data_IF_531054621724
#
_entry.id   IF_531054621724
#
_cell.length_a   1.000
_cell.length_b   1.000
_cell.length_c   1.000
_cell.angle_alpha   90.00
_cell.angle_beta   90.00
_cell.angle_gamma   90.00
#
_symmetry.space_group_name_H-M   'P 1'
#
loop_
_entity.id
_entity.type
_entity.pdbx_description
1 polymer ?
#
# COMPACT_ATOMS: atom_id res chain seq x y z
N UNK A 1 -13.95 -6.39 -20.54
CA UNK A 1 -14.83 -5.74 -20.63
C UNK A 1 -14.82 -4.75 -20.69
N UNK A 2 -14.88 -3.48 -21.90
CA UNK A 2 -15.16 -2.00 -21.13
C UNK A 2 -16.98 -1.73 -21.17
N UNK A 3 -16.49 -0.83 -19.58
CA UNK A 3 -17.65 0.02 -19.50
C UNK A 3 -17.69 0.86 -18.81
N UNK A 4 -18.33 2.13 -19.43
CA UNK A 4 -19.14 3.43 -18.96
C UNK A 4 -19.21 3.41 -17.58
N UNK A 5 -18.24 4.41 -16.64
CA UNK A 5 -18.93 4.68 -14.86
C UNK A 5 -19.01 6.00 -15.00
N UNK A 6 -19.97 6.97 -14.22
CA UNK A 6 -19.56 8.19 -13.72
C UNK A 6 -18.95 8.59 -12.90
N UNK A 7 -18.40 9.44 -13.29
CA UNK A 7 -17.25 9.99 -12.64
C UNK A 7 -17.24 10.45 -11.14
N UNK A 8 -18.59 11.03 -10.97
CA UNK A 8 -18.88 11.30 -9.38
C UNK A 8 -19.24 9.94 -8.78
N UNK A 9 -19.56 8.99 -9.22
CA UNK A 9 -19.62 7.71 -7.72
C UNK A 9 -18.38 7.10 -7.81
N UNK A 10 -17.51 7.51 -8.71
CA UNK A 10 -16.03 6.70 -8.85
C UNK A 10 -15.16 7.37 -7.80
N UNK A 11 -15.32 9.07 -7.93
CA UNK A 11 -15.39 9.96 -6.67
C UNK A 11 -15.16 9.68 -5.27
N UNK A 12 -16.70 8.77 -4.73
CA UNK A 12 -17.65 8.37 -3.66
C UNK A 12 -16.64 7.36 -3.30
N UNK A 13 -16.05 6.54 -4.06
CA UNK A 13 -15.76 5.17 -3.68
C UNK A 13 -13.75 5.25 -3.59
N UNK A 14 -13.47 6.30 -4.37
CA UNK A 14 -12.08 6.37 -4.38
C UNK A 14 -11.46 7.29 -3.28
N UNK A 15 -11.87 7.16 -1.76
CA UNK A 15 -11.62 8.08 -0.71
C UNK A 15 -10.33 7.47 -0.44
N UNK A 16 -9.63 8.17 0.08
CA UNK A 16 -8.28 7.72 0.48
C UNK A 16 -8.00 6.76 1.37
N UNK A 17 -7.55 5.60 1.24
CA UNK A 17 -7.83 4.21 2.24
C UNK A 17 -8.57 3.45 2.26
N UNK A 18 -9.87 3.67 0.79
CA UNK A 18 -10.74 2.53 0.55
C UNK A 18 -10.54 2.04 -0.93
N UNK A 19 -9.09 2.33 -1.19
CA UNK A 19 -8.99 1.79 -2.96
C UNK A 19 -9.05 0.52 -3.32
N UNK A 20 -9.03 -0.83 -2.52
CA UNK A 20 -8.82 -1.84 -2.72
C UNK A 20 -10.90 -2.44 -1.60
N UNK A 21 -11.36 -1.28 -1.39
CA UNK A 21 -12.82 -1.63 -1.18
C UNK A 21 -13.75 -2.73 -2.01
N UNK A 22 -14.33 -3.47 -1.58
CA UNK A 22 -15.09 -4.05 -1.94
C UNK A 22 -16.30 -3.62 -2.80
N UNK A 23 -16.10 -3.53 -3.97
CA UNK A 23 -17.55 -3.28 -4.72
C UNK A 23 -18.45 -3.95 -5.61
N UNK A 24 -19.55 -3.72 -5.40
CA UNK A 24 -21.14 -4.43 -6.88
C UNK A 24 -20.78 -3.83 -7.36
N UNK A 25 -20.39 -4.11 -8.86
CA UNK A 25 -20.34 -3.22 -10.25
C UNK A 25 -22.07 -3.85 -10.67
N UNK A 26 -22.65 -3.19 -10.70
CA UNK A 26 -23.97 -3.23 -11.70
C UNK A 26 -23.78 -2.56 -13.13
N UNK A 27 -24.45 -3.69 -13.85
CA UNK A 27 -23.95 -3.21 -15.59
C UNK A 27 -25.52 -3.33 -15.98
N UNK A 28 -26.02 -2.49 -16.49
CA UNK A 28 -27.12 -2.09 -16.93
C UNK A 28 -28.70 -2.46 -16.05
N UNK A 29 -28.29 -2.15 -14.94
CA UNK A 29 -29.28 -3.06 -13.77
C UNK A 29 -29.35 -4.40 -13.90
N UNK A 30 -28.48 -4.92 -13.96
CA UNK A 30 -27.98 -6.12 -14.01
C UNK A 30 -27.33 -6.52 -12.36
N UNK A 31 -27.66 -7.26 -11.47
CA UNK A 31 -26.69 -7.77 -10.21
C UNK A 31 -25.34 -7.79 -10.94
N UNK A 32 -24.67 -7.11 -9.89
CA UNK A 32 -23.27 -6.88 -10.17
C UNK A 32 -22.83 -8.15 -9.62
N UNK A 33 -21.02 -8.42 -10.12
CA UNK A 33 -20.22 -9.41 -9.87
C UNK A 33 -19.77 -8.28 -8.88
N UNK A 34 -19.40 -9.19 -7.27
CA UNK A 34 -18.12 -8.59 -7.04
C UNK A 34 -16.73 -8.39 -7.35
N UNK A 35 -16.35 -7.16 -7.57
CA UNK A 35 -15.17 -6.40 -8.07
C UNK A 35 -14.57 -5.24 -7.24
N UNK A 36 -13.01 -5.42 -7.60
CA UNK A 36 -11.95 -4.25 -6.74
C UNK A 36 -11.43 -3.35 -8.08
N UNK A 37 -11.38 -2.34 -7.50
CA UNK A 37 -10.53 -1.14 -8.15
C UNK A 37 -8.84 -1.70 -8.26
N UNK A 38 -8.19 -2.10 -9.05
CA UNK A 38 -7.12 -2.71 -9.56
C UNK A 38 -5.75 -1.97 -9.69
N UNK A 39 -6.14 -1.17 -10.58
CA UNK A 39 -5.66 0.25 -10.97
C UNK A 39 -6.63 1.59 -11.32
N UNK A 40 -5.97 2.59 -11.55
CA UNK A 40 -6.40 3.87 -12.25
C UNK A 40 -5.89 4.99 -12.34
N UNK A 41 -6.12 5.43 -13.65
CA UNK A 41 -5.70 6.77 -14.06
C UNK A 41 -6.45 8.10 -13.72
N UNK A 42 -5.47 9.05 -13.69
CA UNK A 42 -5.39 10.20 -12.85
C UNK A 42 -4.96 11.35 -13.66
N UNK A 43 -5.30 12.54 -14.37
CA UNK A 43 -4.99 13.50 -15.19
C UNK A 43 -4.53 14.24 -13.99
N UNK A 44 -3.00 14.75 -14.16
CA UNK A 44 -2.11 15.51 -13.61
C UNK A 44 -2.56 17.08 -13.05
N UNK A 45 -3.06 17.45 -14.69
CA UNK A 45 -3.33 18.68 -13.99
C UNK A 45 -5.32 19.27 -13.75
N UNK A 46 -5.99 17.86 -14.62
CA UNK A 46 -7.45 18.73 -13.90
C UNK A 46 -7.82 17.43 -12.76
N UNK A 47 -7.54 16.81 -12.27
CA UNK A 47 -6.81 16.35 -11.27
C UNK A 47 -8.92 14.71 -11.69
N UNK A 48 -8.88 14.69 -12.71
CA UNK A 48 -10.10 13.70 -12.96
C UNK A 48 -9.66 12.25 -13.27
N UNK A 49 -10.72 11.34 -12.93
CA UNK A 49 -10.11 9.95 -13.54
C UNK A 49 -10.38 10.17 -15.17
N UNK A 50 -9.57 9.72 -15.52
CA UNK A 50 -9.44 9.38 -16.95
C UNK A 50 -9.56 7.36 -17.28
N UNK A 51 -9.10 6.82 -16.50
CA UNK A 51 -9.21 5.49 -16.70
C UNK A 51 -9.53 4.92 -15.20
N UNK A 52 -10.06 3.46 -15.66
CA UNK A 52 -10.40 2.57 -13.86
C UNK A 52 -10.40 1.65 -14.52
N UNK A 53 -9.77 0.71 -14.09
CA UNK A 53 -9.45 -1.03 -14.50
C UNK A 53 -10.15 -1.58 -13.06
N UNK A 54 -11.14 -2.32 -13.15
CA UNK A 54 -12.00 -3.13 -12.20
C UNK A 54 -11.72 -4.12 -12.43
N UNK A 55 -10.99 -5.33 -11.29
CA UNK A 55 -10.69 -6.75 -11.28
C UNK A 55 -11.77 -7.48 -10.78
N UNK A 56 -12.18 -8.42 -11.51
CA UNK A 56 -13.70 -8.86 -11.02
C UNK A 56 -13.13 -9.83 -9.86
N UNK A 57 -13.39 -10.46 -9.01
CA UNK A 57 -13.18 -11.33 -7.89
C UNK A 57 -14.32 -12.55 -7.42
N UNK A 58 -13.82 -13.59 -6.68
CA UNK A 58 -14.22 -14.49 -6.16
C UNK A 58 -13.80 -14.52 -4.70
N UNK A 59 -15.13 -14.56 -3.99
CA UNK A 59 -14.23 -14.31 -2.47
C UNK A 59 -13.42 -14.85 -1.69
N UNK A 60 -13.12 -16.87 -2.32
CA UNK A 60 -12.25 -17.63 -2.20
C UNK A 60 -11.35 -17.72 -2.84
N UNK A 61 -10.82 -16.72 -3.35
CA UNK A 61 -9.79 -16.33 -4.51
C UNK A 61 -8.78 -15.40 -3.85
N UNK A 62 -7.44 -15.71 -3.77
CA UNK A 62 -6.26 -14.87 -3.03
C UNK A 62 -6.38 -14.00 -4.18
N UNK A 63 -6.04 -12.79 -4.29
CA UNK A 63 -6.16 -11.56 -5.01
C UNK A 63 -4.80 -11.28 -4.93
N UNK A 64 -3.71 -10.61 -5.85
CA UNK A 64 -2.50 -9.81 -5.56
C UNK A 64 -2.85 -8.67 -5.57
N UNK A 65 -2.50 -7.89 -4.52
CA UNK A 65 -3.19 -6.35 -4.60
C UNK A 65 -1.66 -5.44 -3.95
N UNK A 66 -1.75 -3.95 -4.62
CA UNK A 66 -0.28 -3.35 -3.88
C UNK A 66 -1.23 -2.30 -2.63
N UNK A 67 -0.55 -2.66 -1.55
CA UNK A 67 -0.99 -1.78 -0.15
C UNK A 67 -0.33 -0.82 -0.02
N UNK A 68 -0.12 0.62 0.01
CA UNK A 68 1.07 1.54 0.11
C UNK A 68 1.51 1.25 2.01
N UNK A 69 2.42 1.18 1.93
CA UNK A 69 3.56 1.56 3.45
C UNK A 69 3.73 2.99 4.05
N UNK A 70 2.72 2.95 5.22
CA UNK A 70 3.53 4.11 5.63
C UNK A 70 3.70 3.90 7.25
N UNK A 71 4.97 4.69 7.40
CA UNK A 71 5.37 4.60 8.69
C UNK A 71 5.05 5.85 9.81
N UNK A 72 4.49 5.07 10.72
CA UNK A 72 4.47 5.50 12.42
C UNK A 72 5.44 5.56 13.22
N UNK A 73 5.34 7.07 14.01
CA UNK A 73 6.57 7.33 14.93
C UNK A 73 7.12 7.86 14.41
N UNK A 74 8.02 8.52 15.85
CA UNK A 74 9.52 9.19 14.79
C UNK A 74 10.74 7.98 15.82
N UNK A 75 11.63 7.68 15.19
CA UNK A 75 12.81 6.55 15.23
C UNK A 75 13.48 7.18 16.30
N UNK A 76 14.20 6.27 17.44
CA UNK A 76 15.25 6.95 18.17
C UNK A 76 16.29 7.19 17.21
N UNK A 77 17.07 6.27 16.59
CA UNK A 77 18.15 6.49 15.85
C UNK A 77 17.59 8.05 14.89
N UNK A 78 16.64 8.76 14.45
CA UNK A 78 16.56 9.97 13.99
C UNK A 78 16.51 11.31 15.16
N UNK A 79 16.09 11.16 16.13
CA UNK A 79 15.51 11.90 17.29
C UNK A 79 16.83 11.84 18.10
N UNK A 80 17.47 10.59 18.46
CA UNK A 80 18.65 10.90 19.71
C UNK A 80 19.43 10.55 18.88
N UNK A 81 20.09 10.26 17.48
CA UNK A 81 21.20 9.94 17.36
C UNK A 81 21.58 10.56 16.11
N UNK A 82 20.78 11.72 15.24
CA UNK A 82 21.07 12.56 14.74
C UNK A 82 21.00 11.66 13.04
N UNK A 83 20.27 10.34 12.85
CA UNK A 83 20.32 9.57 12.16
C UNK A 83 19.10 10.35 10.74
N UNK A 84 19.00 9.79 9.70
CA UNK A 84 18.27 9.97 8.76
C UNK A 84 17.29 8.81 7.88
N UNK A 85 16.42 9.11 8.59
CA UNK A 85 15.02 8.00 7.64
C UNK A 85 14.91 8.27 6.23
N UNK A 86 15.07 6.99 5.60
CA UNK A 86 15.04 7.23 4.32
C UNK A 86 13.82 5.84 3.71
N UNK A 87 12.77 6.30 3.62
CA UNK A 87 11.41 4.79 2.89
C UNK A 87 12.03 4.82 1.33
N UNK A 88 12.27 3.45 1.07
CA UNK A 88 12.66 3.03 0.22
C UNK A 88 11.54 2.62 -0.49
N UNK A 89 10.78 1.63 -0.07
CA UNK A 89 9.77 1.25 -0.76
C UNK A 89 7.97 1.49 -0.09
N UNK A 90 7.40 2.48 -0.61
CA UNK A 90 6.28 3.35 -0.21
C UNK A 90 4.92 2.32 -0.73
N UNK A 91 5.41 1.04 -1.42
CA UNK A 91 3.97 0.15 -1.70
C UNK A 91 5.18 -1.47 -1.67
N UNK A 92 3.80 -2.26 -1.66
CA UNK A 92 3.97 -4.14 -1.11
C UNK A 92 3.17 -4.71 -2.33
N UNK A 93 3.69 -5.19 -2.45
CA UNK A 93 2.37 -6.13 -3.49
C UNK A 93 1.95 -7.54 -2.35
N UNK A 94 1.00 -8.03 -2.46
CA UNK A 94 0.39 -8.84 -1.16
C UNK A 94 -0.49 -9.94 -2.13
N UNK A 95 -0.25 -10.36 -1.82
CA UNK A 95 -1.45 -12.15 -2.08
C UNK A 95 -2.58 -12.28 -0.64
N UNK A 96 -3.58 -11.91 -0.51
CA UNK A 96 -4.62 -11.90 0.13
C UNK A 96 -6.00 -12.13 -0.27
N UNK A 97 -6.68 -12.88 0.82
CA UNK A 97 -8.18 -12.84 0.28
C UNK A 97 -8.89 -10.89 0.39
N UNK A 98 -10.10 -10.74 -0.95
CA UNK A 98 -10.98 -9.99 -0.87
C UNK A 98 -11.39 -9.28 0.33
N UNK A 99 -11.80 -10.59 1.19
CA UNK A 99 -12.22 -9.43 2.50
C UNK A 99 -11.14 -9.21 3.36
N UNK A 100 -10.46 -9.46 3.23
CA UNK A 100 -8.91 -9.49 4.24
C UNK A 100 -8.00 -8.29 3.58
N UNK A 101 -8.53 -7.61 2.64
CA UNK A 101 -7.41 -6.50 2.15
C UNK A 101 -7.34 -5.12 3.03
N UNK A 102 -5.72 -4.87 3.22
CA UNK A 102 -5.58 -4.09 4.44
C UNK A 102 -5.94 -2.58 3.59
N UNK A 103 -5.96 -1.54 4.27
CA UNK A 103 -6.37 -0.48 3.02
C UNK A 103 -4.95 0.11 3.30
N UNK A 104 -4.15 0.59 4.34
CA UNK A 104 -2.51 0.75 4.88
C UNK A 104 -1.95 -0.22 5.36
N UNK A 105 -0.86 -0.52 5.59
CA UNK A 105 0.02 -1.10 6.04
C UNK A 105 0.62 0.03 6.69
N UNK A 106 0.92 -0.32 8.56
CA UNK A 106 1.40 0.72 9.08
C UNK A 106 2.58 0.34 9.86
N UNK A 107 3.61 0.34 9.80
CA UNK A 107 5.01 0.26 10.46
C UNK A 107 5.29 1.55 11.75
N UNK A 108 5.32 0.67 12.68
CA UNK A 108 5.75 1.41 13.69
C UNK A 108 7.55 1.22 14.17
N UNK A 109 8.38 2.43 13.90
CA UNK A 109 9.88 2.79 13.33
C UNK A 109 9.93 3.58 14.88
N UNK A 110 9.15 3.67 15.69
CA UNK A 110 9.63 4.44 17.27
C UNK A 110 11.17 3.91 17.52
N UNK A 111 10.96 2.57 17.83
CA UNK A 111 12.02 1.76 18.68
C UNK A 111 13.58 1.10 17.81
N UNK A 112 13.63 2.15 16.62
CA UNK A 112 14.55 1.99 15.50
C UNK A 112 15.36 2.60 15.47
N UNK A 113 16.79 2.30 15.61
CA UNK A 113 18.20 2.92 16.20
C UNK A 113 18.91 3.27 14.49
N UNK A 114 19.77 4.07 14.76
CA UNK A 114 20.43 4.86 13.42
C UNK A 114 21.61 3.28 12.76
N UNK A 115 21.45 3.37 11.44
CA UNK A 115 22.25 2.13 10.86
C UNK A 115 21.31 0.80 10.84
N UNK A 116 19.64 0.89 11.54
CA UNK A 116 18.93 -0.06 11.09
C UNK A 116 18.22 -0.26 9.55
N UNK A 117 17.68 -1.15 9.37
CA UNK A 117 16.89 -1.76 7.75
C UNK A 117 16.48 -2.32 8.13
N UNK A 118 15.59 -2.16 7.88
CA UNK A 118 13.73 -2.90 7.78
C UNK A 118 13.68 -3.25 6.36
N UNK A 119 13.38 -5.25 6.45
CA UNK A 119 12.98 -5.56 4.90
C UNK A 119 11.32 -5.96 5.43
N UNK A 120 10.75 -6.41 4.34
CA UNK A 120 9.52 -6.51 4.12
C UNK A 120 9.11 -8.01 4.89
N UNK A 121 10.04 -9.07 5.18
CA UNK A 121 9.34 -10.37 5.53
C UNK A 121 9.86 -9.90 7.31
N UNK A 122 9.87 -8.79 7.68
CA UNK A 122 9.48 -8.45 8.96
C UNK A 122 8.55 -8.05 9.21
N UNK A 123 7.68 -7.45 8.49
CA UNK A 123 6.18 -7.17 8.66
C UNK A 123 5.35 -7.98 9.16
N UNK A 124 4.65 -7.60 9.77
CA UNK A 124 3.32 -8.43 10.75
C UNK A 124 2.52 -8.49 9.23
N UNK A 125 2.31 -9.45 8.39
CA UNK A 125 1.26 -9.21 7.66
C UNK A 125 -0.19 -10.01 7.90
N UNK A 126 -0.25 -10.89 8.89
CA UNK A 126 -1.55 -11.21 9.40
C UNK A 126 -1.71 -12.51 8.30
N UNK A 127 -2.96 -12.40 7.95
CA UNK A 127 -3.06 -13.45 6.69
C UNK A 127 -2.87 -13.02 5.63
N UNK A 128 -2.15 -12.54 5.37
CA UNK A 128 -1.67 -11.37 3.57
C UNK A 128 -0.12 -12.27 3.46
N UNK A 129 -0.04 -13.22 2.10
CA UNK A 129 1.02 -13.66 2.28
C UNK A 129 2.40 -12.71 1.02
N UNK A 130 3.07 -12.15 1.68
CA UNK A 130 3.93 -11.69 0.82
C UNK A 130 4.45 -12.26 -0.87
N UNK A 131 4.14 -11.18 -1.43
CA UNK A 131 4.36 -11.83 -3.27
C UNK A 131 5.64 -10.95 -4.02
N UNK A 132 5.66 -9.64 -3.41
CA UNK A 132 7.29 -9.31 -3.34
C UNK A 132 8.24 -9.82 -2.66
N UNK A 133 9.68 -9.55 -2.91
CA UNK A 133 10.79 -10.49 -2.71
C UNK A 133 11.08 -9.80 -1.08
N UNK A 134 11.00 -10.86 -0.17
CA UNK A 134 11.41 -11.04 0.87
C UNK A 134 12.45 -9.97 1.44
N UNK A 135 13.35 -9.88 0.81
CA UNK A 135 14.58 -8.84 0.71
C UNK A 135 14.28 -7.54 0.37
N UNK A 136 13.02 -7.12 0.40
CA UNK A 136 12.70 -6.03 0.39
C UNK A 136 12.63 -4.98 0.73
N UNK A 137 13.95 -3.81 1.04
CA UNK A 137 13.98 -2.67 1.88
C UNK A 137 12.69 -2.01 2.32
N UNK A 138 12.06 -1.65 2.62
CA UNK A 138 11.15 -0.85 3.30
C UNK A 138 11.70 0.56 3.33
N UNK A 139 12.46 0.55 4.96
CA UNK A 139 13.28 2.05 5.07
C UNK A 139 14.09 1.56 5.64
N UNK A 140 15.70 2.45 5.57
CA UNK A 140 16.87 2.36 5.91
C UNK A 140 16.77 3.59 7.25
N UNK A 141 17.94 3.40 8.14
CA UNK A 141 18.10 4.57 9.41
C UNK A 141 19.60 4.77 9.07
N UNK A 142 20.01 5.80 7.97
CA UNK A 142 21.31 5.71 8.03
C UNK A 142 22.31 6.74 9.20
N UNK A 143 22.97 6.57 9.40
CA UNK A 143 23.50 7.31 10.57
C UNK A 143 24.48 8.61 9.82
N UNK A 144 24.33 9.64 11.28
CA UNK A 144 24.59 11.02 9.89
C UNK A 144 26.36 10.70 10.21
N UNK A 145 26.76 11.74 9.03
CA UNK A 145 28.17 11.60 8.44
C UNK A 145 28.52 12.28 9.56
N UNK A 146 29.89 11.49 10.13
CA UNK A 146 30.81 12.37 10.95
C UNK A 146 30.82 11.14 12.71
N UNK A 147 29.52 10.76 12.74
CA UNK A 147 30.61 9.31 13.61
C UNK A 147 31.13 8.03 12.85
N UNK A 148 32.57 8.69 12.77
CA UNK A 148 33.69 7.62 12.98
C UNK A 148 32.90 6.60 13.55
N UNK A 149 32.99 5.02 13.25
CA UNK A 149 33.08 4.05 13.73
C UNK A 149 34.36 4.15 14.76
N UNK A 150 34.86 4.29 15.89
CA UNK A 150 35.70 4.13 16.55
C UNK A 150 36.06 2.51 16.88
N UNK A 151 36.51 1.56 16.34
CA UNK A 151 36.53 0.24 16.58
C UNK A 151 37.18 -0.19 18.25
#
# INVERSE_FOLDING_TARGET
VSVAVSADDVRKVLVPGKRYALLDLEIDGKAGNPVIIYDYQKDAISQKITHIDFLKIEENSPVKVVVPVTLSGIPVGVKAEGGMLSQISRKLKLSVLPTKIPSVLTVDVSACHAGTTFYAENMELGDAKLVSKPRTVIFTISKARGQKEEA
#
